data_IF_185225649229
#
_entry.id   IF_185225649229
#
_cell.length_a   1.000
_cell.length_b   1.000
_cell.length_c   1.000
_cell.angle_alpha   90.00
_cell.angle_beta   90.00
_cell.angle_gamma   90.00
#
_symmetry.space_group_name_H-M   'P 1'
#
loop_
_entity.id
_entity.type
_entity.pdbx_description
1 polymer ?
#
# COMPACT_ATOMS: atom_id res chain seq x y z
N UNK A 1 -7.98 -9.86 -9.71
CA UNK A 1 -7.49 -10.15 -8.05
C UNK A 1 -8.66 -10.15 -7.54
N UNK A 2 -9.56 -11.58 -7.16
CA UNK A 2 -10.27 -11.47 -6.26
C UNK A 2 -10.44 -11.79 -5.11
N UNK A 3 -9.12 -11.89 -4.43
CA UNK A 3 -9.24 -12.00 -3.08
C UNK A 3 -8.15 -11.11 -2.14
N UNK A 4 -8.28 -11.14 -0.79
CA UNK A 4 -7.71 -9.98 -0.33
C UNK A 4 -7.39 -9.69 1.36
N UNK A 5 -7.08 -8.25 1.91
CA UNK A 5 -7.13 -8.17 3.03
C UNK A 5 -7.59 -6.87 3.24
N UNK A 6 -8.28 -6.13 4.02
CA UNK A 6 -8.23 -4.92 4.82
C UNK A 6 -7.21 -4.61 5.68
N UNK A 7 -6.39 -3.88 5.74
CA UNK A 7 -5.34 -3.37 6.87
C UNK A 7 -5.91 -2.00 7.33
N UNK A 8 -5.63 -1.72 8.76
CA UNK A 8 -5.56 -0.52 9.18
C UNK A 8 -4.75 0.12 9.87
N UNK A 9 -3.92 1.24 9.83
CA UNK A 9 -3.44 1.77 11.18
C UNK A 9 -3.53 3.03 11.74
N UNK A 10 -3.66 3.12 13.23
CA UNK A 10 -3.89 4.23 13.67
C UNK A 10 -2.64 4.46 14.94
N UNK A 11 -1.88 5.62 14.73
CA UNK A 11 -0.87 6.10 14.65
C UNK A 11 -0.97 6.82 16.41
N UNK A 12 -0.25 6.12 17.06
CA UNK A 12 -0.28 6.43 18.44
C UNK A 12 -0.18 7.45 18.84
N UNK A 13 -0.71 8.42 19.31
CA UNK A 13 -0.40 9.70 19.93
C UNK A 13 -0.57 10.76 18.76
N UNK A 14 -1.11 10.71 17.80
CA UNK A 14 -1.36 11.10 16.95
C UNK A 14 -2.87 10.68 16.28
N UNK A 15 -3.81 12.30 15.98
CA UNK A 15 -4.85 12.14 15.28
C UNK A 15 -4.71 11.86 13.95
N UNK A 16 -3.55 10.54 13.37
CA UNK A 16 -3.64 10.01 11.81
C UNK A 16 -4.37 8.96 11.89
N UNK A 17 -4.32 8.33 10.78
CA UNK A 17 -4.83 6.99 10.29
C UNK A 17 -4.82 6.53 9.02
N UNK A 18 -5.01 5.40 8.62
CA UNK A 18 -5.20 4.77 7.16
C UNK A 18 -5.94 3.78 6.94
N UNK A 19 -6.36 3.02 5.92
CA UNK A 19 -7.05 1.93 5.32
C UNK A 19 -6.57 1.52 4.26
N UNK A 20 -6.34 0.67 4.11
CA UNK A 20 -5.57 0.06 2.92
C UNK A 20 -6.42 -1.60 2.68
N UNK A 21 -6.87 -1.75 1.37
CA UNK A 21 -7.29 -2.90 0.60
C UNK A 21 -6.48 -3.17 -0.37
N UNK A 22 -5.94 -4.92 0.07
CA UNK A 22 -4.74 -5.15 -0.60
C UNK A 22 -5.10 -6.30 -1.03
N UNK A 23 -4.86 -6.48 -2.96
CA UNK A 23 -5.65 -7.64 -3.41
C UNK A 23 -4.60 -8.86 -3.90
N UNK A 24 -5.13 -10.12 -3.86
CA UNK A 24 -4.43 -10.94 -4.44
C UNK A 24 -5.41 -12.04 -5.34
N UNK A 25 -4.87 -13.03 -5.44
CA UNK A 25 -5.57 -14.20 -6.42
C UNK A 25 -6.61 -14.71 -5.50
N UNK A 26 -5.75 -15.49 -4.63
CA UNK A 26 -6.50 -16.56 -4.11
C UNK A 26 -6.47 -16.05 -2.57
N UNK A 27 -7.26 -16.61 -1.82
CA UNK A 27 -7.47 -16.36 -0.27
C UNK A 27 -6.31 -17.22 0.59
N UNK A 28 -5.52 -18.27 -0.49
CA UNK A 28 -4.93 -18.95 0.25
C UNK A 28 -3.66 -17.79 0.20
N UNK A 29 -3.21 -17.27 -1.07
CA UNK A 29 -2.01 -16.00 -0.68
C UNK A 29 -2.36 -15.16 0.46
N UNK A 30 -3.68 -14.84 0.47
CA UNK A 30 -4.50 -13.50 1.11
C UNK A 30 -4.04 -14.25 2.99
N UNK A 31 -3.51 -15.37 2.90
CA UNK A 31 -3.45 -15.55 4.70
C UNK A 31 -2.04 -16.09 4.66
N UNK A 32 -1.44 -15.89 3.74
CA UNK A 32 0.40 -15.92 4.00
C UNK A 32 1.32 -14.76 4.64
N UNK A 33 1.82 -15.30 5.67
CA UNK A 33 2.52 -13.93 6.36
C UNK A 33 3.30 -13.03 5.42
N UNK A 34 3.64 -13.39 4.32
CA UNK A 34 4.31 -12.62 3.47
C UNK A 34 3.48 -11.52 2.94
N UNK A 35 2.04 -11.57 2.61
CA UNK A 35 1.23 -11.04 2.00
C UNK A 35 0.79 -10.07 3.29
N UNK A 36 0.46 -10.73 4.70
CA UNK A 36 0.18 -9.55 5.66
C UNK A 36 1.30 -8.83 6.49
N UNK A 37 2.11 -8.99 6.03
CA UNK A 37 3.50 -8.20 6.43
C UNK A 37 3.38 -7.00 5.42
N UNK A 38 3.35 -7.30 4.15
CA UNK A 38 3.21 -6.06 3.01
C UNK A 38 2.34 -5.36 3.27
N UNK A 39 0.96 -5.95 3.58
CA UNK A 39 -0.20 -5.12 3.94
C UNK A 39 0.23 -4.25 4.81
N UNK A 40 0.35 -4.49 6.23
CA UNK A 40 1.47 -3.74 7.31
C UNK A 40 2.18 -2.61 6.78
N UNK A 41 3.00 -3.17 6.36
CA UNK A 41 3.76 -2.56 6.44
C UNK A 41 3.64 -0.91 4.81
N UNK A 42 2.49 -1.59 4.16
CA UNK A 42 2.13 -0.33 3.06
C UNK A 42 1.29 0.73 3.97
N UNK A 43 0.04 0.09 4.86
CA UNK A 43 -0.78 1.12 5.47
C UNK A 43 -0.15 1.42 6.30
N UNK A 44 0.95 1.38 6.75
CA UNK A 44 1.97 2.52 7.66
C UNK A 44 2.88 3.46 6.47
N UNK A 45 2.95 2.85 5.34
CA UNK A 45 4.12 4.07 4.35
C UNK A 45 2.69 5.20 4.49
N UNK A 46 1.83 4.89 4.00
CA UNK A 46 0.74 5.34 3.50
C UNK A 46 0.30 6.74 4.49
N UNK A 47 0.12 6.30 5.48
CA UNK A 47 0.32 7.17 7.23
C UNK A 47 1.36 8.10 7.22
N UNK A 48 2.65 7.66 6.89
CA UNK A 48 3.62 8.31 6.92
C UNK A 48 3.80 9.31 5.87
N UNK A 49 3.66 8.56 4.96
CA UNK A 49 3.95 9.21 3.20
C UNK A 49 2.87 10.19 2.60
N UNK A 50 2.17 9.78 3.32
CA UNK A 50 0.82 10.64 2.89
C UNK A 50 0.91 10.76 1.19
N UNK A 51 0.13 9.95 0.36
CA UNK A 51 0.25 9.90 -0.75
C UNK A 51 -1.27 10.34 -1.20
N UNK A 52 -1.67 10.67 -2.49
CA UNK A 52 -2.67 11.63 -2.80
C UNK A 52 -3.86 10.32 -3.86
N UNK A 53 -2.44 9.61 -4.11
CA UNK A 53 -3.48 8.99 -5.56
C UNK A 53 -2.47 7.24 -5.78
N UNK A 54 -3.44 6.69 -6.62
CA UNK A 54 -2.41 5.34 -6.29
C UNK A 54 -1.13 5.27 -7.54
N UNK A 55 -1.46 5.92 -8.59
CA UNK A 55 -0.21 5.45 -9.67
C UNK A 55 0.06 6.70 -10.85
N UNK A 56 1.02 7.13 -11.30
CA UNK A 56 0.91 8.05 -12.28
C UNK A 56 0.01 8.15 -13.35
N UNK A 57 -0.79 7.17 -14.03
CA UNK A 57 -1.84 7.34 -14.79
C UNK A 57 -3.51 7.63 -14.34
N UNK A 58 -3.34 8.22 -12.90
CA UNK A 58 -4.37 8.67 -12.59
C UNK A 58 -4.10 9.69 -12.04
N UNK A 59 -3.38 10.79 -12.90
CA UNK A 59 -2.97 11.89 -12.73
C UNK A 59 -4.39 13.22 -12.80
N UNK A 60 -4.27 13.98 -11.45
CA UNK A 60 -5.17 15.19 -11.25
C UNK A 60 -4.44 16.24 -11.78
N UNK A 61 -4.42 17.11 -12.17
CA UNK A 61 -3.95 18.01 -12.62
C UNK A 61 -4.08 19.33 -11.21
N UNK A 62 -5.12 19.24 -10.80
CA UNK A 62 -4.90 19.65 -9.42
C UNK A 62 -4.62 19.58 -8.37
N UNK A 63 -3.54 18.76 -8.00
CA UNK A 63 -3.72 17.44 -7.25
C UNK A 63 -1.95 17.55 -7.18
N UNK A 64 -1.07 18.65 -6.02
CA UNK A 64 0.23 18.68 -6.23
C UNK A 64 1.00 17.33 -5.28
N UNK A 65 0.11 16.37 -5.31
CA UNK A 65 0.75 15.57 -4.12
C UNK A 65 1.30 14.00 -4.92
N UNK A 66 1.93 13.10 -4.09
CA UNK A 66 2.66 11.68 -5.11
C UNK A 66 1.41 10.46 -4.81
N UNK A 67 1.78 9.80 -6.07
CA UNK A 67 1.41 8.74 -6.12
C UNK A 67 2.25 7.75 -5.31
N UNK A 68 1.47 6.56 -4.51
CA UNK A 68 1.95 5.33 -4.06
C UNK A 68 3.27 5.16 -4.63
N UNK A 69 2.39 4.76 -5.96
CA UNK A 69 3.45 3.52 -6.32
C UNK A 69 4.99 3.88 -6.71
N UNK A 70 4.71 5.07 -7.15
CA UNK A 70 6.28 5.96 -6.93
C UNK A 70 7.53 6.55 -5.98
N UNK A 71 6.31 6.60 -4.97
CA UNK A 71 7.25 7.25 -3.64
C UNK A 71 8.03 6.39 -3.31
N UNK A 72 9.40 6.97 -2.40
CA UNK A 72 10.40 6.36 -1.66
C UNK A 72 9.90 5.16 -0.75
N UNK A 73 9.91 4.25 -0.87
CA UNK A 73 9.71 3.26 0.30
C UNK A 73 9.94 3.81 1.61
N UNK A 74 9.05 3.77 2.64
CA UNK A 74 9.22 4.47 4.08
C UNK A 74 10.17 3.72 4.49
N UNK A 75 10.59 2.20 4.38
CA UNK A 75 11.58 1.49 5.00
C UNK A 75 13.10 1.51 4.21
N UNK A 76 13.27 1.94 3.34
CA UNK A 76 14.55 1.75 2.43
C UNK A 76 13.85 2.87 1.31
N UNK A 77 14.55 3.80 1.13
CA UNK A 77 14.43 5.39 0.14
C UNK A 77 15.67 5.04 -1.30
N UNK A 78 15.90 3.69 -1.32
CA UNK A 78 16.45 3.07 -2.26
C UNK A 78 15.39 2.29 -3.35
N UNK A 79 14.42 2.31 -3.34
CA UNK A 79 13.47 1.19 -3.68
C UNK A 79 12.20 2.07 -3.32
N UNK A 80 11.55 2.07 -4.80
CA UNK A 80 10.03 2.49 -4.71
C UNK A 80 8.87 1.68 -4.08
N UNK A 81 7.61 1.79 -4.12
CA UNK A 81 6.39 1.48 -3.53
C UNK A 81 6.31 -0.11 -4.43
N UNK A 82 6.42 0.36 -6.00
CA UNK A 82 6.09 -0.25 -6.95
C UNK A 82 6.99 -1.44 -6.82
N UNK A 83 8.72 -1.49 -6.37
CA UNK A 83 8.92 -2.47 -6.30
C UNK A 83 9.18 -2.78 -5.04
N UNK A 84 8.40 -3.04 -4.00
CA UNK A 84 8.53 -3.65 -2.81
C UNK A 84 7.44 -4.64 -3.84
N UNK A 85 6.36 -3.91 -3.89
CA UNK A 85 5.02 -4.71 -4.31
C UNK A 85 5.42 -5.97 -5.17
N UNK A 86 6.26 -5.81 -6.09
CA UNK A 86 6.94 -6.64 -7.49
C UNK A 86 7.80 -7.95 -6.79
N UNK A 87 8.75 -7.31 -5.60
CA UNK A 87 9.64 -7.89 -5.42
C UNK A 87 8.23 -9.14 -4.68
N UNK A 88 7.55 -8.70 -3.73
CA UNK A 88 6.07 -9.69 -3.31
C UNK A 88 5.55 -10.47 -4.15
N UNK A 89 5.18 -9.98 -4.91
CA UNK A 89 4.69 -10.97 -6.20
C UNK A 89 5.40 -12.05 -7.09
N UNK A 90 6.62 -11.78 -7.26
CA UNK A 90 8.05 -12.76 -7.51
C UNK A 90 7.99 -14.17 -6.45
N UNK A 91 7.82 -13.29 -5.23
CA UNK A 91 8.14 -14.65 -4.16
C UNK A 91 6.64 -15.53 -4.06
N UNK A 92 5.40 -14.75 -3.81
CA UNK A 92 4.28 -15.72 -4.18
C UNK A 92 3.55 -16.41 -5.16
N UNK A 93 4.15 -15.68 -6.38
CA UNK A 93 3.59 -16.25 -7.67
C UNK A 93 2.08 -15.82 -7.99
N UNK A 94 1.68 -14.84 -6.95
CA UNK A 94 0.49 -14.27 -7.91
C UNK A 94 0.40 -13.14 -7.77
N UNK A 95 -0.36 -12.29 -8.80
CA UNK A 95 -0.60 -10.88 -9.02
C UNK A 95 -1.19 -10.19 -7.69
N UNK A 96 -0.62 -9.40 -7.06
CA UNK A 96 -1.19 -8.20 -6.07
C UNK A 96 -1.04 -7.30 -6.09
N UNK A 97 -1.94 -6.09 -5.82
CA UNK A 97 -2.69 -4.74 -6.34
C UNK A 97 -2.88 -3.99 -5.03
N UNK A 98 -2.62 -3.49 -4.56
CA UNK A 98 -3.55 -2.29 -4.09
C UNK A 98 -5.18 -2.11 -4.71
N UNK A 99 -5.86 -2.03 -3.86
CA UNK A 99 -7.36 -1.76 -4.83
C UNK A 99 -7.59 -0.57 -4.66
N UNK A 100 -7.74 -0.41 -2.99
CA UNK A 100 -7.83 1.39 -2.74
C UNK A 100 -7.30 1.68 -1.37
N UNK A 101 -6.97 2.82 -0.90
CA UNK A 101 -6.29 3.15 0.33
C UNK A 101 -7.06 4.86 0.70
N UNK A 102 -7.42 5.06 2.03
CA UNK A 102 -7.81 6.51 2.68
C UNK A 102 -7.03 6.17 3.80
N UNK A 103 -6.56 7.94 3.60
CA UNK A 103 -5.72 8.29 5.15
C UNK A 103 -6.22 9.52 5.35
N UNK A 104 -6.61 9.73 6.58
CA UNK A 104 -7.21 11.16 7.66
C UNK A 104 -5.80 11.37 8.54
N UNK A 105 -6.06 12.48 8.87
CA UNK A 105 -5.02 13.72 9.60
C UNK A 105 -6.44 14.73 10.18
N UNK A 106 -6.01 14.68 11.44
CA UNK A 106 -6.56 16.14 11.94
C UNK A 106 -5.56 17.07 11.91
#
# INVERSE_FOLDING_TARGET
>A
TKEGLIESYIHPGRPLGALLELNCETDFVARTDEFKTLARDLVMHIAAMAPTRLSDTDVDPDDPGEALLAQPWFRDSSQTVEQIIQATIAKLGENVQVGRFSRFEI
#
